data_IF_217965944363
#
_entry.id   IF_217965944363
#
_cell.length_a   1.000
_cell.length_b   1.000
_cell.length_c   1.000
_cell.angle_alpha   90.00
_cell.angle_beta   90.00
_cell.angle_gamma   90.00
#
_symmetry.space_group_name_H-M   'P 1'
#
loop_
_entity.id
_entity.type
_entity.pdbx_description
1 polymer ?
#
# COMPACT_ATOMS: atom_id res chain seq x y z
N UNK A 1 18.78 -10.58 31.46
CA UNK A 1 17.97 -12.01 31.34
C UNK A 1 16.97 -12.39 31.82
N UNK A 2 16.81 -12.41 33.02
CA UNK A 2 15.42 -13.19 33.86
C UNK A 2 14.35 -12.74 33.33
N UNK A 3 14.00 -10.98 33.39
CA UNK A 3 13.43 -10.41 32.68
C UNK A 3 12.90 -11.04 30.96
N UNK A 4 13.72 -11.19 30.30
CA UNK A 4 13.75 -12.10 29.43
C UNK A 4 13.17 -13.04 28.81
N UNK A 5 13.71 -14.08 29.40
CA UNK A 5 13.17 -15.58 30.00
C UNK A 5 11.40 -15.30 30.65
N UNK A 6 11.12 -14.58 31.47
CA UNK A 6 10.06 -14.06 31.43
C UNK A 6 9.09 -13.41 30.39
N UNK A 7 9.40 -12.49 30.07
CA UNK A 7 8.82 -11.85 28.78
C UNK A 7 8.46 -13.43 27.76
N UNK A 8 9.51 -14.03 27.02
CA UNK A 8 9.28 -15.08 26.41
C UNK A 8 8.55 -16.25 27.13
N UNK A 9 8.30 -16.52 28.19
CA UNK A 9 7.51 -17.38 28.49
C UNK A 9 5.74 -16.66 28.69
N UNK A 10 6.03 -15.40 28.75
CA UNK A 10 4.63 -14.88 28.69
C UNK A 10 4.10 -15.13 27.11
N UNK A 11 5.24 -15.08 26.49
CA UNK A 11 4.47 -15.43 24.84
C UNK A 11 4.85 -16.67 24.87
N UNK A 12 4.11 -17.63 25.48
CA UNK A 12 4.29 -19.02 25.53
C UNK A 12 5.09 -19.96 25.58
N UNK A 13 6.08 -19.89 25.55
CA UNK A 13 7.51 -20.39 25.31
C UNK A 13 7.95 -21.11 26.98
N UNK A 14 7.82 -22.53 27.09
CA UNK A 14 8.16 -23.32 28.40
C UNK A 14 9.61 -22.66 29.48
N UNK A 15 9.44 -22.65 30.33
CA UNK A 15 10.67 -22.05 31.01
C UNK A 15 11.89 -22.92 30.07
N UNK A 16 11.79 -24.13 30.16
CA UNK A 16 13.71 -24.64 29.62
C UNK A 16 13.66 -24.08 28.25
N UNK A 17 12.99 -23.81 27.11
CA UNK A 17 12.75 -23.12 26.27
C UNK A 17 13.06 -21.46 26.04
N UNK A 18 12.24 -20.71 26.97
CA UNK A 18 12.61 -19.79 27.36
C UNK A 18 14.72 -19.59 27.62
N UNK A 19 14.70 -20.27 28.77
CA UNK A 19 16.14 -20.09 28.59
C UNK A 19 17.33 -20.72 27.83
N UNK A 20 16.83 -21.61 26.78
CA UNK A 20 17.99 -21.87 25.49
C UNK A 20 17.51 -21.23 24.70
N UNK A 21 16.66 -20.46 24.57
CA UNK A 21 16.76 -19.15 23.75
C UNK A 21 17.23 -17.57 24.17
N UNK A 22 17.37 -17.44 24.98
CA UNK A 22 17.77 -16.47 25.82
C UNK A 22 19.15 -16.79 25.81
N UNK A 23 19.64 -17.77 25.95
CA UNK A 23 21.19 -18.63 25.74
C UNK A 23 21.69 -18.71 24.39
N UNK A 24 21.25 -18.81 23.58
CA UNK A 24 21.56 -18.57 21.86
C UNK A 24 21.78 -17.55 21.13
N UNK A 25 20.72 -16.40 21.71
CA UNK A 25 20.57 -15.40 21.59
C UNK A 25 21.83 -14.54 21.67
N UNK A 26 22.24 -14.74 23.31
CA UNK A 26 23.42 -13.88 23.62
C UNK A 26 24.77 -14.45 23.10
N UNK A 27 24.37 -15.67 22.18
CA UNK A 27 26.08 -15.76 21.35
C UNK A 27 25.64 -15.67 20.04
N UNK A 28 24.72 -15.30 19.52
CA UNK A 28 24.33 -15.22 18.11
C UNK A 28 25.36 -14.05 17.58
N UNK A 29 26.13 -14.72 17.16
CA UNK A 29 27.29 -14.05 16.00
C UNK A 29 26.20 -13.66 14.48
N UNK A 30 26.55 -12.54 14.43
CA UNK A 30 25.37 -12.56 12.78
C UNK A 30 26.10 -12.51 11.35
N UNK A 31 27.13 -13.60 11.37
CA UNK A 31 27.64 -14.00 10.21
C UNK A 31 27.47 -15.07 10.57
N UNK A 32 27.12 -15.84 11.31
CA UNK A 32 26.91 -17.33 11.43
C UNK A 32 25.70 -17.92 11.30
N UNK A 33 25.02 -18.35 10.49
CA UNK A 33 23.93 -18.53 9.87
C UNK A 33 23.70 -20.27 10.79
N UNK A 34 24.79 -20.73 11.58
CA UNK A 34 24.32 -22.18 12.03
C UNK A 34 23.51 -21.90 13.52
N UNK A 35 24.56 -21.01 14.21
CA UNK A 35 23.81 -20.02 15.27
C UNK A 35 22.61 -19.55 15.39
N UNK A 36 22.16 -18.40 14.22
CA UNK A 36 20.98 -18.19 13.95
C UNK A 36 20.12 -19.57 14.09
N UNK A 37 20.16 -20.20 12.74
CA UNK A 37 19.32 -21.73 12.49
C UNK A 37 18.81 -22.60 14.05
N UNK A 38 20.01 -22.72 14.49
CA UNK A 38 20.04 -22.91 16.03
C UNK A 38 18.74 -22.57 17.00
N UNK A 39 18.79 -21.26 16.93
CA UNK A 39 18.42 -19.84 17.93
C UNK A 39 16.96 -20.33 17.26
N UNK A 40 16.70 -20.20 15.93
CA UNK A 40 15.56 -20.49 15.40
C UNK A 40 14.24 -21.65 15.62
N UNK A 41 15.61 -22.74 15.46
CA UNK A 41 15.19 -24.07 15.75
C UNK A 41 14.78 -24.37 17.41
N UNK A 42 14.96 -23.46 18.46
CA UNK A 42 14.66 -23.68 19.62
C UNK A 42 12.97 -23.49 20.39
N UNK A 43 12.25 -22.99 19.32
CA UNK A 43 10.59 -22.34 19.22
C UNK A 43 10.58 -22.96 18.34
N UNK A 44 8.51 -23.15 18.07
CA UNK A 44 8.27 -23.90 16.72
C UNK A 44 7.58 -22.55 16.06
N UNK A 45 7.67 -22.82 14.77
CA UNK A 45 7.79 -21.91 13.81
C UNK A 45 6.12 -23.00 12.72
N UNK A 46 5.09 -21.50 11.73
CA UNK A 46 4.77 -22.21 10.75
C UNK A 46 5.76 -23.14 9.69
N UNK A 47 4.67 -23.33 9.30
CA UNK A 47 5.72 -24.26 7.71
C UNK A 47 5.00 -22.82 6.95
N UNK A 48 5.50 -22.77 5.69
CA UNK A 48 5.43 -21.97 4.61
C UNK A 48 3.91 -21.93 3.90
N UNK A 49 3.63 -23.39 3.97
CA UNK A 49 1.93 -24.06 3.24
C UNK A 49 0.76 -23.14 4.54
N UNK A 50 1.32 -22.72 5.69
CA UNK A 50 0.31 -22.59 6.73
C UNK A 50 0.21 -21.05 6.40
N UNK A 51 1.36 -20.19 5.95
CA UNK A 51 0.76 -19.00 5.58
C UNK A 51 0.44 -18.87 4.47
N UNK A 52 0.91 -19.55 2.92
CA UNK A 52 0.23 -19.83 2.06
C UNK A 52 -1.30 -20.04 2.08
N UNK A 53 -1.45 -21.08 3.01
CA UNK A 53 -3.38 -21.03 3.49
C UNK A 53 -3.86 -19.39 3.91
N UNK A 54 -3.15 -19.09 5.28
CA UNK A 54 -3.54 -17.90 5.60
C UNK A 54 -4.00 -16.66 4.57
N UNK A 55 -2.55 -16.56 3.53
CA UNK A 55 -3.23 -15.46 2.72
C UNK A 55 -3.95 -16.10 2.00
N UNK A 56 -4.29 -16.77 1.43
CA UNK A 56 -5.56 -17.12 0.48
C UNK A 56 -7.03 -16.84 1.22
N UNK A 57 -7.16 -17.42 2.38
CA UNK A 57 -8.17 -16.99 3.21
C UNK A 57 -8.16 -16.65 4.70
N UNK A 58 -7.84 -15.54 5.46
CA UNK A 58 -7.22 -15.04 6.75
C UNK A 58 -8.23 -16.03 7.78
N UNK A 59 -9.26 -16.96 7.14
CA UNK A 59 -10.43 -17.53 8.55
C UNK A 59 -9.61 -19.22 8.56
N UNK A 60 -8.23 -19.55 7.57
CA UNK A 60 -7.42 -20.45 7.52
C UNK A 60 -6.54 -20.44 8.65
N UNK A 61 -6.32 -19.09 9.39
CA UNK A 61 -5.39 -19.04 10.52
C UNK A 61 -4.76 -20.76 11.44
N UNK A 62 -3.80 -20.95 10.86
CA UNK A 62 -3.23 -22.05 11.25
C UNK A 62 -3.26 -21.46 13.15
N UNK A 63 -3.46 -21.71 13.81
CA UNK A 63 -3.27 -21.94 15.58
C UNK A 63 -2.11 -23.33 15.14
N UNK A 64 -0.76 -22.36 15.49
CA UNK A 64 0.57 -22.61 16.15
C UNK A 64 0.47 -22.67 17.70
N UNK A 65 -0.54 -23.97 17.96
CA UNK A 65 -0.47 -24.39 19.00
C UNK A 65 0.29 -23.49 20.15
N UNK A 66 -0.77 -22.13 20.58
CA UNK A 66 -0.74 -20.97 21.40
C UNK A 66 0.26 -20.13 22.28
N UNK A 67 1.40 -20.36 20.86
CA UNK A 67 2.46 -19.53 21.31
C UNK A 67 2.49 -18.38 20.24
N UNK A 68 3.27 -16.76 21.12
CA UNK A 68 3.16 -15.48 19.76
C UNK A 68 4.18 -16.04 19.24
N UNK A 69 4.39 -16.59 18.20
CA UNK A 69 6.00 -16.84 17.50
C UNK A 69 6.48 -15.54 17.02
N UNK A 70 5.37 -14.74 16.29
CA UNK A 70 5.84 -13.57 15.81
C UNK A 70 5.92 -12.52 17.12
N UNK A 71 5.54 -12.76 18.36
CA UNK A 71 6.09 -11.50 19.00
C UNK A 71 7.39 -12.38 20.06
N UNK A 72 7.96 -13.49 19.58
CA UNK A 72 9.11 -14.13 20.14
C UNK A 72 9.90 -13.50 18.67
N UNK A 73 9.88 -13.48 17.63
CA UNK A 73 10.68 -13.42 16.39
C UNK A 73 10.62 -11.28 16.48
N UNK A 74 10.24 -11.02 16.77
CA UNK A 74 10.24 -8.98 16.86
C UNK A 74 11.01 -9.12 18.37
N UNK A 75 10.92 -9.81 19.29
CA UNK A 75 11.56 -9.36 20.56
C UNK A 75 12.89 -9.86 20.31
N UNK A 76 13.48 -11.18 19.44
CA UNK A 76 14.83 -11.67 18.88
C UNK A 76 14.78 -10.20 18.13
N UNK A 77 14.92 -9.52 17.07
CA UNK A 77 14.70 -8.35 16.04
C UNK A 77 15.22 -7.37 16.61
N UNK A 78 14.00 -6.89 17.74
CA UNK A 78 14.22 -5.69 18.88
C UNK A 78 15.51 -6.05 19.60
N UNK A 79 15.71 -6.98 20.01
CA UNK A 79 16.97 -7.26 20.99
C UNK A 79 18.35 -7.39 19.78
N UNK A 80 18.18 -7.43 18.69
CA UNK A 80 19.18 -7.55 17.78
C UNK A 80 19.87 -6.19 17.87
N UNK A 81 18.32 -5.02 17.53
CA UNK A 81 18.25 -3.45 17.23
C UNK A 81 18.21 -2.88 18.96
N UNK A 82 18.73 -3.66 19.83
CA UNK A 82 18.34 -2.59 21.17
C UNK A 82 19.98 -2.69 21.73
N UNK A 83 20.99 -2.88 20.57
CA UNK A 83 22.12 -1.58 21.66
C UNK A 83 21.76 -0.17 20.88
N UNK A 84 21.11 0.18 21.97
CA UNK A 84 20.97 1.51 22.52
C UNK A 84 20.22 3.10 21.58
N UNK A 85 19.55 3.48 21.66
CA UNK A 85 19.09 4.75 21.56
C UNK A 85 20.42 5.87 21.06
N UNK A 86 21.74 5.40 20.75
CA UNK A 86 22.87 6.20 20.91
C UNK A 86 23.64 5.26 19.54
N UNK A 87 23.05 4.21 18.70
CA UNK A 87 23.58 3.67 17.83
C UNK A 87 22.63 4.48 16.44
N UNK A 88 24.11 4.94 15.65
CA UNK A 88 23.68 5.84 14.67
C UNK A 88 22.51 4.99 13.84
N UNK A 89 21.69 5.46 12.69
CA UNK A 89 20.63 4.82 12.13
C UNK A 89 21.14 4.30 11.24
N UNK A 90 22.88 4.45 10.34
CA UNK A 90 23.24 3.46 9.98
C UNK A 90 23.88 2.25 10.37
N UNK A 91 24.04 2.07 11.67
CA UNK A 91 24.82 0.75 12.41
C UNK A 91 23.67 -0.03 12.58
N UNK A 92 22.80 0.45 12.78
CA UNK A 92 21.39 -0.11 13.10
C UNK A 92 20.98 -1.26 11.52
N UNK A 93 21.36 -0.41 10.49
CA UNK A 93 20.62 -0.83 9.21
C UNK A 93 21.75 -1.93 8.75
N UNK A 94 22.79 -1.42 9.19
CA UNK A 94 24.11 -2.61 8.42
C UNK A 94 24.19 -3.77 9.33
N UNK A 95 23.59 -4.18 10.37
CA UNK A 95 22.73 -5.16 10.82
C UNK A 95 21.81 -6.24 10.50
N UNK A 96 20.62 -4.79 10.39
CA UNK A 96 19.38 -5.56 9.83
C UNK A 96 19.23 -6.33 8.14
N UNK A 97 20.22 -6.15 7.06
CA UNK A 97 20.12 -6.61 6.12
C UNK A 97 21.03 -8.06 6.11
N UNK A 98 22.21 -8.29 6.95
CA UNK A 98 22.70 -9.70 7.16
C UNK A 98 21.82 -10.47 7.84
N UNK A 99 20.83 -10.11 8.94
CA UNK A 99 19.95 -10.36 9.80
C UNK A 99 18.60 -11.19 8.85
N UNK A 100 18.03 -10.23 8.09
CA UNK A 100 17.31 -10.54 7.13
C UNK A 100 17.77 -11.74 6.01
N UNK A 101 18.84 -11.57 5.70
CA UNK A 101 19.29 -12.59 4.43
C UNK A 101 19.33 -14.13 5.30
N UNK A 102 19.77 -14.27 6.65
CA UNK A 102 19.99 -15.35 7.42
C UNK A 102 18.31 -15.43 7.66
N UNK A 103 17.29 -14.79 7.92
CA UNK A 103 15.94 -15.03 7.85
C UNK A 103 15.36 -16.02 6.67
N UNK A 104 16.01 -14.66 5.55
CA UNK A 104 15.79 -15.75 4.48
C UNK A 104 15.93 -17.13 4.30
N UNK A 105 17.41 -17.03 4.42
CA UNK A 105 17.85 -18.61 4.23
C UNK A 105 17.31 -19.86 5.03
N UNK A 106 16.80 -19.28 6.15
CA UNK A 106 16.36 -20.35 7.22
C UNK A 106 15.03 -20.31 6.36
N UNK A 107 14.09 -20.00 5.67
CA UNK A 107 12.95 -20.09 5.50
C UNK A 107 12.75 -20.98 4.40
N UNK A 108 13.89 -20.98 3.71
CA UNK A 108 14.38 -21.89 2.49
C UNK A 108 14.98 -23.34 2.66
N UNK A 109 15.62 -23.26 3.73
CA UNK A 109 16.40 -24.75 4.16
C UNK A 109 15.11 -25.33 4.94
N UNK A 110 14.21 -25.06 5.87
CA UNK A 110 13.38 -25.37 6.71
C UNK A 110 12.19 -25.42 6.59
N UNK A 111 12.24 -25.02 5.53
CA UNK A 111 10.72 -24.29 5.06
C UNK A 111 9.82 -24.08 5.97
N UNK A 112 10.31 -23.53 6.55
CA UNK A 112 9.15 -22.39 7.90
C UNK A 112 9.20 -21.12 7.95
N UNK A 113 8.22 -20.40 8.39
CA UNK A 113 7.87 -19.19 8.24
C UNK A 113 8.90 -18.44 9.35
N UNK A 114 9.12 -17.30 9.07
CA UNK A 114 9.69 -16.58 10.48
C UNK A 114 9.04 -15.29 10.21
N UNK A 115 8.44 -14.32 11.25
CA UNK A 115 7.88 -12.87 11.36
C UNK A 115 8.97 -12.22 10.77
N UNK A 116 8.63 -11.18 9.81
CA UNK A 116 9.95 -10.24 9.30
C UNK A 116 9.13 -8.76 9.47
N UNK A 117 8.37 -8.92 10.36
CA UNK A 117 6.97 -7.31 10.59
C UNK A 117 8.30 -5.99 11.00
N UNK A 118 9.24 -6.21 12.58
CA UNK A 118 9.69 -5.47 13.02
C UNK A 118 11.24 -4.95 12.44
N UNK A 119 11.58 -6.34 11.63
CA UNK A 119 12.63 -6.10 10.41
C UNK A 119 12.67 -5.04 9.58
N UNK A 120 11.68 -5.55 8.67
CA UNK A 120 10.57 -4.47 7.49
C UNK A 120 10.72 -3.37 8.02
N UNK A 121 9.66 -3.13 9.11
CA UNK A 121 9.87 -1.45 9.53
C UNK A 121 11.07 -0.49 9.77
N UNK A 122 11.74 -1.43 10.39
CA UNK A 122 13.28 -0.78 10.80
C UNK A 122 14.07 -0.36 9.58
N UNK A 123 13.93 -1.35 8.59
CA UNK A 123 14.96 -1.00 6.96
C UNK A 123 13.85 0.40 6.23
N UNK A 124 12.41 0.17 6.63
CA UNK A 124 11.54 0.75 5.93
C UNK A 124 11.98 2.31 6.46
N UNK A 125 12.15 2.31 7.65
CA UNK A 125 11.70 3.72 8.68
C UNK A 125 13.33 4.22 8.27
N UNK A 126 14.59 3.62 8.04
CA UNK A 126 16.06 4.33 7.74
C UNK A 126 15.91 4.58 5.79
N UNK A 127 15.50 3.42 5.28
CA UNK A 127 15.55 4.38 4.02
C UNK A 127 14.69 5.21 3.48
N UNK A 128 13.27 5.15 3.98
CA UNK A 128 12.67 6.84 4.03
C UNK A 128 13.49 8.26 4.73
N UNK A 129 14.08 7.80 5.74
CA UNK A 129 14.61 9.02 6.52
C UNK A 129 16.50 9.55 5.41
N UNK A 130 16.74 8.54 4.49
CA UNK A 130 17.97 8.81 4.20
C UNK A 130 17.09 8.76 2.10
N UNK A 131 15.90 9.56 2.37
CA UNK A 131 15.66 9.47 1.07
C UNK A 131 15.18 8.33 -0.11
N UNK A 132 15.32 7.32 0.11
CA UNK A 132 15.09 5.85 -0.18
C UNK A 132 13.06 5.98 -0.37
N UNK A 133 12.35 6.74 -0.53
CA UNK A 133 11.16 6.75 0.10
C UNK A 133 10.78 5.34 -0.73
N UNK A 134 10.61 5.30 -2.21
CA UNK A 134 10.08 4.09 -2.37
C UNK A 134 9.95 2.87 -2.03
N UNK A 135 11.48 2.34 -1.67
CA UNK A 135 11.98 0.84 -1.07
C UNK A 135 11.33 1.48 0.48
N UNK A 136 11.43 2.32 0.86
CA UNK A 136 10.96 2.56 2.42
C UNK A 136 9.74 2.25 2.77
N UNK A 137 8.93 2.56 2.11
CA UNK A 137 7.41 2.63 1.42
C UNK A 137 6.89 0.82 1.37
N UNK A 138 8.08 0.47 -0.05
CA UNK A 138 7.81 -0.89 -0.21
C UNK A 138 7.89 -1.66 1.00
N UNK A 139 9.14 -1.56 2.19
CA UNK A 139 9.24 -2.16 3.31
C UNK A 139 8.35 -2.38 4.31
N UNK A 140 8.00 -1.02 4.36
CA UNK A 140 7.13 -0.69 5.38
C UNK A 140 5.86 -1.73 5.06
N UNK A 141 5.44 -1.47 3.97
CA UNK A 141 4.14 -2.60 3.56
C UNK A 141 4.38 -4.03 3.32
N UNK A 142 5.68 -4.38 3.17
CA UNK A 142 6.01 -5.55 3.97
C UNK A 142 5.87 -6.14 5.25
N UNK A 143 6.13 -4.88 6.45
CA UNK A 143 6.01 -5.19 7.61
C UNK A 143 4.55 -5.58 7.85
N UNK A 144 3.94 -4.83 7.63
CA UNK A 144 2.42 -4.81 7.51
C UNK A 144 1.22 -5.92 7.00
N UNK A 145 1.92 -6.73 6.56
CA UNK A 145 1.25 -8.15 5.87
C UNK A 145 2.21 -9.25 7.05
N UNK A 146 3.29 -9.03 7.46
CA UNK A 146 3.70 -9.75 8.54
C UNK A 146 2.48 -9.42 10.09
N UNK A 147 2.83 -8.31 10.38
CA UNK A 147 2.04 -7.89 11.60
C UNK A 147 0.50 -8.01 11.57
N UNK A 148 -0.44 -8.25 10.41
CA UNK A 148 -1.74 -8.82 10.41
C UNK A 148 -1.94 -10.36 10.39
N UNK A 149 -0.48 -11.11 9.93
CA UNK A 149 -0.62 -12.26 10.41
C UNK A 149 -0.29 -12.48 12.16
N UNK A 150 -0.20 -11.84 12.51
CA UNK A 150 -0.10 -11.60 14.17
C UNK A 150 -1.31 -11.39 15.31
N UNK A 151 -1.92 -10.55 14.30
CA UNK A 151 -3.54 -9.61 14.88
C UNK A 151 -4.63 -10.56 14.45
N UNK A 152 -5.37 -10.98 15.43
CA UNK A 152 -6.98 -12.01 14.88
C UNK A 152 -8.11 -10.73 15.56
N UNK A 153 -8.86 -10.38 14.51
CA UNK A 153 -9.81 -10.32 14.83
C UNK A 153 -10.33 -8.86 15.55
N UNK A 154 -9.05 -7.58 15.72
CA UNK A 154 -9.15 -6.61 15.70
C UNK A 154 -8.17 -5.70 14.74
N UNK A 155 -8.91 -4.51 14.09
CA UNK A 155 -8.44 -3.90 13.03
C UNK A 155 -7.65 -2.78 13.19
N UNK A 156 -7.07 -2.81 14.46
CA UNK A 156 -6.33 -2.12 14.79
C UNK A 156 -5.02 -1.90 14.84
N UNK A 157 -4.51 -1.80 13.39
CA UNK A 157 -3.14 -1.65 13.36
C UNK A 157 -2.68 -0.70 13.93
N UNK A 158 -0.99 -1.28 14.79
CA UNK A 158 -0.03 -0.67 15.91
C UNK A 158 0.16 0.94 15.65
N UNK A 159 -0.47 1.62 16.45
CA UNK A 159 -0.59 3.11 15.93
C UNK A 159 1.44 3.08 16.44
N UNK A 160 1.96 2.93 15.11
CA UNK A 160 3.84 2.61 14.85
C UNK A 160 3.49 3.83 13.96
N UNK A 161 5.27 4.29 13.93
CA UNK A 161 5.84 5.33 13.02
C UNK A 161 5.58 4.78 11.62
N UNK A 162 5.91 3.73 11.29
CA UNK A 162 5.77 3.01 10.17
C UNK A 162 4.51 3.17 9.41
N UNK A 163 3.17 2.42 10.40
CA UNK A 163 2.16 2.70 9.83
C UNK A 163 1.74 4.04 9.62
N UNK A 164 2.05 4.74 10.54
CA UNK A 164 1.78 6.18 10.18
C UNK A 164 2.08 7.17 9.34
N UNK A 165 3.36 6.81 8.54
CA UNK A 165 3.50 7.13 7.53
C UNK A 165 2.75 6.75 5.89
N UNK A 166 2.05 5.54 6.02
CA UNK A 166 1.58 4.77 4.95
C UNK A 166 0.13 5.40 5.11
N UNK A 167 -0.39 5.72 6.27
CA UNK A 167 -1.68 6.50 6.12
C UNK A 167 -1.52 8.28 6.10
N UNK A 168 -0.59 8.54 5.71
CA UNK A 168 0.13 9.96 5.75
C UNK A 168 -0.65 10.96 6.92
N UNK A 169 -0.57 10.47 8.50
CA UNK A 169 -0.61 10.91 9.50
C UNK A 169 -0.08 12.22 9.73
N UNK A 170 -1.09 13.38 9.79
CA UNK A 170 -0.41 14.85 10.05
C UNK A 170 0.28 14.22 11.49
N UNK A 171 0.00 13.46 12.38
CA UNK A 171 0.52 13.74 13.82
C UNK A 171 2.02 12.95 13.90
N UNK A 172 2.20 12.45 12.51
CA UNK A 172 3.88 11.74 12.76
C UNK A 172 4.22 13.20 12.69
N UNK A 173 4.55 14.07 12.52
CA UNK A 173 5.28 15.67 12.25
C UNK A 173 6.54 15.14 11.64
N UNK A 174 6.35 14.20 10.42
CA UNK A 174 8.00 14.04 9.53
C UNK A 174 7.74 14.86 8.27
N UNK A 175 9.19 15.44 7.85
CA UNK A 175 8.98 16.48 6.70
C UNK A 175 8.49 15.55 5.40
N UNK A 176 8.51 14.66 5.19
CA UNK A 176 8.27 13.49 3.67
C UNK A 176 6.54 13.54 4.05
N UNK A 177 5.89 13.63 5.46
CA UNK A 177 4.64 13.33 5.47
C UNK A 177 3.73 14.53 4.75
N UNK A 178 4.35 15.83 5.90
CA UNK A 178 3.51 16.92 5.27
C UNK A 178 3.46 17.36 4.30
N UNK A 179 4.84 17.11 3.43
CA UNK A 179 4.84 17.51 1.94
C UNK A 179 4.34 16.80 1.06
N UNK A 180 3.90 15.63 1.39
CA UNK A 180 2.95 14.78 1.23
C UNK A 180 1.17 15.14 0.97
N UNK A 181 0.99 15.26 2.19
CA UNK A 181 -0.29 16.08 2.66
C UNK A 181 -0.82 17.67 2.00
N UNK A 182 0.60 18.54 1.77
CA UNK A 182 0.49 19.82 1.70
C UNK A 182 0.20 19.48 -0.36
N UNK A 183 0.69 18.71 -0.59
CA UNK A 183 0.77 18.40 -2.42
C UNK A 183 -0.29 17.85 -2.60
N UNK A 184 -1.40 16.84 -1.77
CA UNK A 184 -2.85 16.19 -1.96
C UNK A 184 -3.57 17.74 -1.43
N UNK A 185 -3.28 18.60 -0.16
CA UNK A 185 -4.38 19.67 -0.44
C UNK A 185 -4.37 20.75 -1.43
N UNK A 186 -3.12 20.98 -1.78
CA UNK A 186 -2.97 22.16 -2.20
C UNK A 186 -3.40 21.81 -4.02
N UNK A 187 -2.94 20.52 -4.98
CA UNK A 187 -3.56 20.20 -5.97
C UNK A 187 -5.00 19.60 -5.51
N UNK A 188 -5.97 18.86 -5.17
CA UNK A 188 -6.81 18.13 -5.12
C UNK A 188 -7.79 18.17 -4.01
N UNK A 189 -7.51 18.92 -2.86
CA UNK A 189 -8.85 18.84 -2.00
C UNK A 189 -8.95 20.14 -2.06
N UNK A 190 -7.92 21.77 -2.24
CA UNK A 190 -8.66 23.10 -1.81
C UNK A 190 -10.38 23.28 -2.41
N UNK A 191 -10.52 22.79 -3.50
CA UNK A 191 -11.73 22.93 -4.18
C UNK A 191 -12.69 22.64 -3.47
N UNK A 192 -12.90 21.29 -3.34
CA UNK A 192 -14.64 20.83 -3.07
C UNK A 192 -14.46 19.34 -1.84
N UNK A 193 -13.13 19.05 -1.29
CA UNK A 193 -12.77 18.50 -0.25
C UNK A 193 -11.82 18.87 0.86
N UNK A 194 -12.01 17.86 2.14
CA UNK A 194 -11.18 18.42 3.02
C UNK A 194 -10.14 17.23 3.99
N UNK A 195 -9.06 17.71 3.48
CA UNK A 195 -7.89 16.46 4.26
C UNK A 195 -8.72 15.41 5.27
N UNK A 196 -8.52 16.31 6.04
CA UNK A 196 -9.67 15.54 7.64
C UNK A 196 -10.43 14.52 7.09
N UNK A 197 -11.33 15.03 6.41
CA UNK A 197 -12.63 14.04 5.98
C UNK A 197 -12.22 12.89 5.58
N UNK A 198 -11.03 12.96 3.98
CA UNK A 198 -10.55 12.15 3.53
C UNK A 198 -9.64 11.25 4.12
N UNK A 199 -8.87 11.42 5.07
CA UNK A 199 -8.27 11.09 6.41
C UNK A 199 -9.13 10.01 7.03
N UNK A 200 -10.19 10.54 7.73
CA UNK A 200 -11.59 9.66 8.24
C UNK A 200 -11.66 8.70 7.62
N UNK A 201 -12.31 9.23 6.52
CA UNK A 201 -13.04 8.23 5.29
C UNK A 201 -12.16 7.13 4.39
N UNK A 202 -10.96 7.17 4.26
CA UNK A 202 -10.09 6.38 3.58
C UNK A 202 -8.63 6.37 4.10
N UNK A 203 -8.05 6.90 4.85
CA UNK A 203 -6.61 6.61 5.05
C UNK A 203 -6.29 5.82 6.08
N UNK A 204 -7.26 6.39 7.25
CA UNK A 204 -7.16 5.93 8.70
C UNK A 204 -7.49 5.03 9.09
N UNK A 205 -8.71 4.24 8.36
CA UNK A 205 -10.10 3.12 8.33
C UNK A 205 -10.49 2.67 7.59
N UNK A 206 -10.82 1.09 7.54
CA UNK A 206 -10.95 0.38 6.38
C UNK A 206 -12.35 1.04 6.32
N UNK A 207 -13.21 1.23 5.13
CA UNK A 207 -14.73 1.88 4.69
C UNK A 207 -15.23 0.27 5.48
N UNK A 208 -16.75 1.03 5.99
CA UNK A 208 -17.47 -0.14 6.67
C UNK A 208 -18.08 -1.07 5.62
N UNK A 209 -17.79 -1.14 4.12
CA UNK A 209 -17.80 -1.69 3.12
C UNK A 209 -16.45 -2.93 2.92
N UNK A 210 -15.68 -2.59 3.84
CA UNK A 210 -14.22 -3.48 3.38
C UNK A 210 -14.30 -4.49 4.63
N UNK A 211 -14.50 -5.23 4.70
CA UNK A 211 -14.17 -6.53 5.61
C UNK A 211 -12.64 -7.15 6.10
N UNK A 212 -12.11 -6.68 5.46
CA UNK A 212 -10.95 -7.51 5.16
C UNK A 212 -9.44 -6.08 5.53
N UNK A 213 -8.82 -5.85 6.58
CA UNK A 213 -8.45 -4.16 6.21
C UNK A 213 -7.07 -4.89 5.57
N UNK A 214 -6.01 -5.87 5.70
CA UNK A 214 -5.22 -5.98 4.67
C UNK A 214 -5.15 -5.43 3.38
N UNK A 215 -6.82 -6.07 2.62
CA UNK A 215 -7.26 -5.31 1.49
C UNK A 215 -7.08 -3.86 1.65
N UNK A 216 -7.98 -2.82 2.14
CA UNK A 216 -7.92 -1.68 2.73
C UNK A 216 -6.35 -1.56 2.02
N UNK A 217 -5.82 -1.88 3.08
CA UNK A 217 -4.52 -1.39 3.34
C UNK A 217 -3.49 -1.16 2.33
N UNK A 218 -3.41 -2.32 1.28
CA UNK A 218 -2.93 -2.45 -0.01
C UNK A 218 -3.12 -1.53 -0.74
N UNK A 219 -4.77 -0.81 -1.10
CA UNK A 219 -5.08 -0.05 -1.28
C UNK A 219 -4.63 1.32 -0.76
N UNK A 220 -4.03 2.05 0.12
CA UNK A 220 -3.61 2.90 0.89
C UNK A 220 -2.12 2.95 0.48
N UNK A 221 -1.43 1.97 0.76
CA UNK A 221 -0.53 1.42 0.29
C UNK A 221 0.25 2.00 -1.34
N UNK A 222 -0.78 0.96 -2.28
CA UNK A 222 -1.03 2.05 -3.68
C UNK A 222 -0.91 2.91 -3.92
N UNK A 223 -1.67 3.78 -3.76
CA UNK A 223 -2.41 5.17 -3.41
C UNK A 223 -1.28 5.88 -3.14
N UNK A 224 -0.69 5.77 -1.88
CA UNK A 224 0.85 6.23 -1.49
C UNK A 224 1.54 6.29 -2.54
N UNK A 225 2.23 5.21 -2.69
CA UNK A 225 3.09 5.13 -4.01
C UNK A 225 3.00 6.34 -5.36
N UNK A 226 1.66 5.84 -5.74
CA UNK A 226 1.00 6.48 -6.68
C UNK A 226 1.28 7.94 -6.41
N UNK A 227 0.96 8.75 -5.41
CA UNK A 227 0.75 10.03 -4.89
C UNK A 227 2.38 10.59 -4.73
N UNK A 228 3.45 9.67 -4.76
CA UNK A 228 4.77 9.80 -4.50
C UNK A 228 5.27 9.90 -6.24
N UNK A 229 4.76 9.50 -6.64
CA UNK A 229 5.36 9.07 -7.83
C UNK A 229 4.67 10.36 -9.08
N UNK A 230 3.46 10.96 -8.60
CA UNK A 230 3.12 11.56 -9.44
C UNK A 230 3.39 12.98 -8.54
N UNK A 231 3.75 13.35 -7.81
CA UNK A 231 4.20 14.46 -7.48
C UNK A 231 5.99 14.81 -7.88
N UNK A 232 6.58 13.95 -7.91
CA UNK A 232 7.87 13.56 -8.64
C UNK A 232 7.87 13.99 -10.03
N UNK A 233 6.89 13.88 -10.65
CA UNK A 233 6.13 14.07 -12.16
C UNK A 233 5.55 15.91 -12.32
N UNK A 234 4.91 15.92 -11.17
CA UNK A 234 4.98 17.44 -11.08
C UNK A 234 5.65 18.45 -11.12
N UNK A 235 6.65 18.14 -10.44
CA UNK A 235 8.25 19.07 -9.89
C UNK A 235 9.20 18.75 -10.91
N UNK A 236 9.05 18.07 -12.52
CA UNK A 236 10.22 17.58 -13.27
C UNK A 236 10.17 18.62 -14.05
N UNK A 237 11.44 19.35 -14.35
CA UNK A 237 11.65 20.27 -15.20
C UNK A 237 11.00 20.24 -16.83
N UNK A 238 10.29 21.22 -17.04
CA UNK A 238 9.60 21.06 -18.79
C UNK A 238 10.37 20.21 -19.59
N UNK A 239 11.50 20.35 -19.42
CA UNK A 239 12.00 19.33 -20.75
C UNK A 239 12.19 17.93 -20.75
N UNK A 240 12.45 17.85 -19.45
CA UNK A 240 12.26 16.31 -18.80
C UNK A 240 10.63 15.66 -18.74
N UNK A 241 9.59 16.46 -18.28
CA UNK A 241 8.28 16.44 -18.08
C UNK A 241 7.86 16.02 -19.86
N UNK A 242 8.67 16.83 -21.03
CA UNK A 242 8.41 16.69 -22.39
C UNK A 242 9.32 15.58 -23.47
N UNK A 243 9.59 14.99 -22.87
CA UNK A 243 10.73 14.04 -22.76
C UNK A 243 9.83 12.70 -22.93
N UNK A 244 10.12 11.59 -23.66
CA UNK A 244 9.79 10.53 -23.91
C UNK A 244 9.54 9.77 -22.74
N UNK A 245 11.01 9.90 -21.41
CA UNK A 245 10.36 9.47 -20.01
C UNK A 245 9.09 10.05 -19.35
N UNK A 246 8.96 11.24 -19.44
CA UNK A 246 7.67 12.17 -18.74
C UNK A 246 6.77 11.53 -19.57
N UNK A 247 6.59 11.23 -21.00
CA UNK A 247 5.87 10.62 -21.87
C UNK A 247 5.07 9.27 -20.98
N UNK A 248 6.09 8.38 -20.59
CA UNK A 248 5.75 7.04 -20.27
C UNK A 248 5.49 7.47 -18.45
N UNK A 249 6.05 8.21 -18.24
CA UNK A 249 5.63 8.09 -17.06
C UNK A 249 4.72 8.98 -16.65
N UNK A 250 3.86 10.00 -16.94
CA UNK A 250 2.29 10.29 -17.29
C UNK A 250 1.80 9.53 -17.80
N UNK A 251 1.70 8.32 -18.74
CA UNK A 251 1.05 7.51 -19.14
C UNK A 251 0.60 6.40 -18.27
N UNK A 252 1.75 5.90 -17.48
CA UNK A 252 1.43 5.01 -16.43
C UNK A 252 0.68 5.60 -15.20
N UNK A 253 0.86 6.61 -14.68
CA UNK A 253 0.17 7.17 -13.51
C UNK A 253 -0.94 7.57 -13.80
N UNK A 254 -1.61 7.68 -15.00
CA UNK A 254 -3.05 7.56 -15.46
C UNK A 254 -3.66 6.05 -15.08
N UNK A 255 -2.55 5.39 -15.70
CA UNK A 255 -3.47 3.78 -15.52
C UNK A 255 -3.30 3.77 -14.77
N UNK A 256 -2.98 3.98 -13.68
CA UNK A 256 -2.38 3.64 -11.97
C UNK A 256 -3.75 4.12 -11.24
N UNK A 257 -4.08 5.54 -11.76
CA UNK A 257 -5.17 6.02 -11.46
C UNK A 257 -6.18 5.34 -11.36
N UNK A 258 -6.18 4.76 -12.56
CA UNK A 258 -7.68 4.10 -13.13
C UNK A 258 -7.57 2.78 -12.64
N UNK A 259 -6.72 2.05 -12.63
CA UNK A 259 -6.79 0.57 -11.94
C UNK A 259 -7.36 1.05 -10.14
N UNK A 260 -6.75 2.38 -9.72
CA UNK A 260 -7.15 2.34 -8.06
C UNK A 260 -8.95 2.28 -8.14
N UNK A 261 -8.83 3.33 -9.13
CA UNK A 261 -10.60 3.52 -9.05
C UNK A 261 -11.26 2.59 -9.27
N UNK A 262 -10.97 1.71 -10.03
CA UNK A 262 -11.28 0.21 -10.49
C UNK A 262 -11.86 -0.10 -9.18
N UNK A 263 -10.58 -0.33 -8.61
CA UNK A 263 -10.31 -1.60 -7.11
C UNK A 263 -11.34 -1.12 -6.35
N UNK A 264 -11.02 0.25 -6.01
CA UNK A 264 -12.15 0.57 -5.22
C UNK A 264 -13.72 0.63 -5.06
N UNK A 265 -13.56 0.43 -6.71
CA UNK A 265 -15.22 0.43 -6.78
C UNK A 265 -15.48 -0.95 -6.67
N UNK A 266 -14.69 -2.15 -7.40
CA UNK A 266 -15.10 -3.55 -6.56
C UNK A 266 -14.72 -3.60 -4.93
N UNK A 267 -14.22 -2.91 -4.29
CA UNK A 267 -14.24 -2.85 -2.75
C UNK A 267 -15.23 -2.47 -2.44
N UNK A 268 -15.78 -1.60 -3.01
CA UNK A 268 -17.21 -0.78 -1.90
C UNK A 268 -17.95 -1.10 -2.53
N UNK A 269 -18.54 -2.00 -3.90
CA UNK A 269 -19.15 -2.76 -4.27
C UNK A 269 -19.07 -4.34 -4.39
N UNK A 270 -19.09 -5.12 -3.71
CA UNK A 270 -18.77 -6.53 -3.68
C UNK A 270 -19.87 -7.07 -4.83
N UNK A 271 -20.90 -6.65 -4.92
CA UNK A 271 -22.45 -7.20 -6.18
C UNK A 271 -21.45 -7.34 -6.92
N UNK A 272 -20.57 -6.45 -7.47
CA UNK A 272 -19.88 -6.29 -8.93
C UNK A 272 -19.15 -7.74 -9.04
N UNK A 273 -19.88 -8.61 -9.72
CA UNK A 273 -19.21 -9.89 -10.03
C UNK A 273 -18.59 -10.15 -10.94
N UNK A 274 -17.11 -10.05 -10.68
CA UNK A 274 -15.86 -10.33 -11.51
C UNK A 274 -15.39 -11.15 -12.15
N UNK A 275 -16.20 -11.99 -12.30
CA UNK A 275 -14.94 -13.28 -12.85
C UNK A 275 -15.26 -13.21 -14.45
N UNK A 276 -13.43 -12.64 -15.09
CA UNK A 276 -13.43 -12.60 -16.92
C UNK A 276 -13.34 -11.17 -16.90
N UNK A 277 -12.87 -11.06 -18.22
CA UNK A 277 -12.45 -9.47 -18.88
C UNK A 277 -13.62 -8.58 -19.14
N UNK A 278 -15.13 -8.61 -18.66
CA UNK A 278 -16.22 -7.72 -18.71
C UNK A 278 -15.87 -6.95 -17.35
N UNK A 279 -14.55 -6.13 -16.99
CA UNK A 279 -14.24 -5.85 -16.02
C UNK A 279 -14.26 -3.94 -15.59
N UNK A 280 -15.05 -3.16 -16.69
CA UNK A 280 -15.36 -1.75 -16.61
C UNK A 280 -16.89 -1.04 -16.75
N UNK A 281 -17.26 -1.95 -17.88
CA UNK A 281 -19.25 -1.53 -18.09
C UNK A 281 -19.92 -2.11 -16.96
N UNK A 282 -19.48 -3.27 -16.07
CA UNK A 282 -20.45 -3.63 -15.04
C UNK A 282 -20.05 -2.50 -14.13
N UNK A 283 -19.19 -2.25 -13.31
CA UNK A 283 -18.92 -1.05 -12.85
C UNK A 283 -19.65 0.44 -13.23
N UNK A 284 -18.96 0.41 -14.60
CA UNK A 284 -20.32 2.00 -14.86
C UNK A 284 -22.06 1.98 -14.37
N UNK A 285 -22.35 0.42 -15.07
CA UNK A 285 -23.37 0.56 -14.83
C UNK A 285 -23.76 0.20 -13.04
N UNK A 286 -23.29 -0.05 -12.24
CA UNK A 286 -23.51 -0.09 -10.87
C UNK A 286 -23.43 1.42 -10.32
N UNK A 287 -22.04 2.10 -10.89
CA UNK A 287 -21.66 3.54 -10.04
C UNK A 287 -23.21 4.24 -10.66
N UNK A 288 -23.50 3.72 -11.69
CA UNK A 288 -25.04 4.56 -12.62
C UNK A 288 -26.01 5.23 -11.67
N UNK A 289 -26.23 3.72 -11.46
CA UNK A 289 -27.25 3.50 -10.19
C UNK A 289 -26.76 4.52 -8.73
N UNK A 290 -25.83 4.01 -7.82
CA UNK A 290 -25.63 5.05 -6.96
C UNK A 290 -25.30 6.26 -7.20
N UNK A 291 -25.11 6.72 -8.30
CA UNK A 291 -24.86 8.33 -8.44
C UNK A 291 -26.19 9.03 -9.36
N UNK A 292 -27.11 7.98 -9.79
CA UNK A 292 -28.15 8.49 -10.42
C UNK A 292 -28.11 9.15 -11.50
N UNK A 293 -26.89 8.53 -11.98
CA UNK A 293 -26.35 9.55 -13.63
C UNK A 293 -27.45 9.28 -14.74
N UNK A 294 -27.50 10.53 -15.47
CA UNK A 294 -28.28 10.64 -16.10
C UNK A 294 -28.11 10.51 -18.09
N UNK A 295 -26.51 10.94 -18.22
CA UNK A 295 -25.93 10.42 -19.27
C UNK A 295 -26.17 9.34 -20.05
N UNK A 296 -25.63 9.54 -21.47
CA UNK A 296 -25.69 7.75 -22.29
C UNK A 296 -24.33 7.70 -22.65
N UNK A 297 -24.57 6.41 -22.29
CA UNK A 297 -23.00 5.56 -22.21
C UNK A 297 -21.75 6.08 -22.87
N UNK A 298 -20.65 5.48 -22.36
CA UNK A 298 -19.31 5.71 -23.12
C UNK A 298 -19.20 5.23 -24.65
N UNK A 299 -19.23 5.75 -25.43
CA UNK A 299 -18.67 5.55 -26.50
C UNK A 299 -16.89 5.44 -27.49
N UNK A 300 -17.36 4.07 -27.47
CA UNK A 300 -15.35 4.02 -27.15
C UNK A 300 -14.28 4.41 -28.42
N UNK A 301 -15.63 4.06 -29.63
CA UNK A 301 -14.89 5.35 -30.50
C UNK A 301 -14.35 6.47 -30.51
N UNK A 302 -14.81 7.27 -29.31
CA UNK A 302 -14.81 8.73 -28.97
C UNK A 302 -13.58 8.87 -27.96
N UNK A 303 -12.53 7.52 -27.88
CA UNK A 303 -10.98 7.67 -27.32
C UNK A 303 -10.70 7.23 -28.24
N UNK A 304 -10.52 6.86 -29.49
CA UNK A 304 -9.73 7.07 -30.58
C UNK A 304 -8.58 8.25 -30.95
N UNK A 305 -7.77 8.52 -31.38
CA UNK A 305 -6.79 9.26 -31.48
C UNK A 305 -7.57 10.49 -32.02
N UNK A 306 -8.19 10.13 -33.55
CA UNK A 306 -8.87 10.91 -33.87
C UNK A 306 -9.89 12.18 -33.31
N UNK A 307 -10.69 11.57 -32.15
CA UNK A 307 -11.16 11.97 -31.63
C UNK A 307 -11.29 12.38 -29.62
N UNK A 308 -9.72 11.63 -29.40
CA UNK A 308 -9.40 12.13 -28.20
C UNK A 308 -9.63 13.52 -27.72
N UNK A 309 -8.61 14.82 -28.06
CA UNK A 309 -8.76 15.81 -27.96
C UNK A 309 -10.17 16.39 -28.15
N UNK A 310 -11.20 16.03 -28.80
CA UNK A 310 -12.89 16.61 -28.57
C UNK A 310 -13.11 15.72 -27.26
N UNK A 311 -12.91 14.65 -27.54
CA UNK A 311 -13.61 13.83 -26.35
C UNK A 311 -13.27 14.56 -24.88
N UNK A 312 -11.81 14.74 -24.34
CA UNK A 312 -11.15 15.36 -23.59
C UNK A 312 -11.23 16.87 -23.31
N UNK A 313 -12.02 17.50 -24.24
CA UNK A 313 -12.32 18.87 -24.27
C UNK A 313 -13.77 18.94 -23.58
N UNK A 314 -14.73 18.12 -23.74
CA UNK A 314 -16.00 17.63 -23.76
C UNK A 314 -16.26 16.94 -22.05
N UNK A 315 -15.36 16.54 -21.98
CA UNK A 315 -15.51 16.02 -20.78
C UNK A 315 -15.12 16.92 -19.70
N UNK A 316 -13.60 17.76 -19.68
CA UNK A 316 -13.24 19.16 -19.58
C UNK A 316 -14.46 20.03 -19.23
N UNK A 317 -15.50 20.24 -19.92
CA UNK A 317 -16.27 21.14 -19.75
C UNK A 317 -17.38 20.52 -19.32
N UNK A 318 -17.48 19.06 -18.81
CA UNK A 318 -18.54 18.57 -18.17
C UNK A 318 -20.13 18.14 -19.27
N UNK A 319 -19.69 18.06 -20.23
CA UNK A 319 -20.65 18.13 -21.63
C UNK A 319 -20.86 16.88 -22.16
N UNK A 320 -19.91 15.92 -22.31
CA UNK A 320 -19.49 14.41 -23.15
C UNK A 320 -20.70 14.10 -22.63
N UNK A 321 -21.17 13.15 -23.76
CA UNK A 321 -22.72 12.70 -23.60
C UNK A 321 -23.69 13.12 -23.46
N UNK A 322 -24.08 14.13 -23.47
CA UNK A 322 -25.15 15.34 -22.72
C UNK A 322 -25.02 15.01 -21.06
N UNK A 323 -24.29 14.71 -20.52
CA UNK A 323 -23.73 14.95 -19.33
C UNK A 323 -23.38 15.98 -18.51
N UNK A 324 -23.91 16.90 -17.66
CA UNK A 324 -23.66 17.60 -16.69
C UNK A 324 -23.13 17.55 -15.51
N UNK A 325 -23.37 16.32 -15.24
CA UNK A 325 -22.52 15.69 -13.91
C UNK A 325 -21.10 15.79 -13.87
N UNK A 326 -20.23 16.21 -12.85
CA UNK A 326 -19.18 16.43 -13.09
C UNK A 326 -17.94 14.61 -13.08
N UNK A 327 -18.73 14.45 -12.53
CA UNK A 327 -18.47 12.74 -11.38
C UNK A 327 -18.52 11.81 -12.71
N UNK A 328 -20.20 11.77 -13.37
CA UNK A 328 -19.87 11.19 -14.48
C UNK A 328 -19.49 11.43 -15.81
N UNK A 329 -18.92 12.60 -15.75
CA UNK A 329 -17.53 12.93 -16.79
C UNK A 329 -16.22 12.32 -16.30
N UNK A 330 -15.90 12.42 -15.23
CA UNK A 330 -14.58 12.35 -14.63
C UNK A 330 -14.14 10.69 -15.00
N UNK A 331 -15.71 10.19 -14.18
CA UNK A 331 -15.71 8.24 -14.78
C UNK A 331 -15.81 8.10 -16.13
N UNK A 332 -16.16 8.88 -17.02
CA UNK A 332 -15.82 8.86 -18.37
C UNK A 332 -14.49 8.17 -18.92
N UNK A 333 -13.81 9.79 -18.35
CA UNK A 333 -12.70 9.58 -18.27
C UNK A 333 -11.78 8.46 -17.75
N UNK A 334 -12.14 8.07 -16.50
CA UNK A 334 -10.86 6.94 -16.03
C UNK A 334 -11.47 5.64 -17.01
N UNK A 335 -12.68 5.47 -17.15
CA UNK A 335 -13.22 4.43 -18.27
C UNK A 335 -12.49 4.29 -19.61
N UNK A 336 -12.87 5.46 -20.30
CA UNK A 336 -12.00 5.45 -22.18
C UNK A 336 -10.28 5.07 -21.54
N UNK A 337 -9.70 6.00 -21.37
CA UNK A 337 -8.45 6.19 -20.62
C UNK A 337 -7.64 4.75 -20.69
N UNK A 338 -8.69 3.54 -19.36
CA UNK A 338 -8.77 2.80 -19.01
C UNK A 338 -8.57 1.21 -20.39
N UNK A 339 -9.61 1.75 -20.93
CA UNK A 339 -10.16 0.60 -22.23
C UNK A 339 -9.39 0.74 -23.56
N UNK A 340 -9.60 2.07 -23.65
CA UNK A 340 -8.69 2.18 -25.29
C UNK A 340 -7.28 3.13 -25.44
N UNK A 341 -7.07 3.64 -24.36
CA UNK A 341 -5.64 4.64 -24.87
C UNK A 341 -4.52 4.36 -23.70
N UNK A 342 -4.40 4.05 -22.78
CA UNK A 342 -3.33 3.01 -21.88
C UNK A 342 -2.58 2.30 -22.97
N UNK A 343 -3.34 1.62 -24.10
CA UNK A 343 -2.36 0.76 -24.89
C UNK A 343 -1.49 1.47 -26.38
N UNK A 344 -1.77 2.41 -26.57
CA UNK A 344 -1.84 3.26 -27.72
C UNK A 344 -0.42 4.13 -27.48
N UNK A 345 0.46 4.33 -28.32
CA UNK A 345 1.67 5.02 -27.98
C UNK A 345 1.44 6.26 -28.37
N UNK A 346 0.38 6.22 -29.41
CA UNK A 346 0.68 7.78 -30.81
C UNK A 346 -0.36 8.80 -29.35
N UNK A 347 -1.50 7.96 -28.56
CA UNK A 347 -2.11 8.60 -27.68
C UNK A 347 -1.18 8.97 -26.79
N UNK A 348 0.15 9.16 -26.37
CA UNK A 348 0.63 9.60 -25.21
C UNK A 348 1.10 10.87 -25.31
N UNK A 349 1.06 11.01 -26.74
CA UNK A 349 1.44 12.84 -26.41
C UNK A 349 0.02 13.95 -25.79
N UNK A 350 -0.97 13.48 -26.44
CA UNK A 350 -2.28 14.20 -25.74
C UNK A 350 -2.16 14.17 -24.21
N UNK A 351 -1.91 12.70 -24.05
CA UNK A 351 -1.97 12.46 -22.67
C UNK A 351 -1.53 13.42 -21.71
N UNK A 352 0.04 13.61 -22.62
CA UNK A 352 0.95 14.40 -21.71
C UNK A 352 0.70 15.66 -21.76
N UNK A 353 0.13 16.42 -23.19
CA UNK A 353 -0.04 17.85 -22.92
C UNK A 353 -1.29 17.85 -21.96
N UNK A 354 -2.50 16.96 -21.89
CA UNK A 354 -3.51 17.44 -20.85
C UNK A 354 -3.29 16.59 -19.52
N UNK A 355 -1.77 16.14 -19.40
CA UNK A 355 -2.02 15.18 -18.08
C UNK A 355 -2.39 16.10 -16.85
N UNK A 356 -2.33 17.18 -16.61
CA UNK A 356 -2.65 17.89 -14.96
C UNK A 356 -4.50 17.74 -14.90
N UNK A 357 -5.15 18.47 -16.13
CA UNK A 357 -6.15 18.20 -16.25
C UNK A 357 -6.74 16.70 -16.47
N UNK A 358 -6.13 15.65 -16.98
CA UNK A 358 -6.61 14.34 -16.88
C UNK A 358 -6.51 13.69 -15.24
N UNK A 359 -5.53 13.80 -14.64
CA UNK A 359 -5.17 13.70 -13.68
C UNK A 359 -6.27 13.98 -12.02
N UNK A 360 -6.49 15.33 -12.54
CA UNK A 360 -7.38 16.23 -11.80
C UNK A 360 -9.11 15.94 -11.95
N UNK A 361 -9.62 15.30 -13.10
CA UNK A 361 -10.83 14.63 -13.41
C UNK A 361 -10.65 13.43 -12.91
N UNK A 362 -9.80 12.52 -12.43
CA UNK A 362 -9.46 10.95 -12.35
C UNK A 362 -9.64 11.25 -10.73
N UNK A 363 -9.21 11.82 -10.15
CA UNK A 363 -8.91 12.77 -8.61
C UNK A 363 -9.96 13.00 -8.00
N UNK A 364 -10.57 14.08 -9.12
CA UNK A 364 -12.04 14.12 -8.65
C UNK A 364 -12.91 13.08 -8.56
N UNK A 365 -12.99 12.13 -9.10
CA UNK A 365 -14.33 10.88 -9.16
C UNK A 365 -13.77 9.89 -8.04
N UNK A 366 -12.13 10.02 -7.65
CA UNK A 366 -11.68 8.96 -6.60
C UNK A 366 -12.01 9.62 -5.52
N UNK A 367 -12.10 11.06 -5.14
CA UNK A 367 -12.27 11.41 -3.79
C UNK A 367 -13.67 11.51 -3.48
N UNK A 368 -14.42 11.88 -4.57
CA UNK A 368 -15.58 11.76 -4.31
C UNK A 368 -16.33 10.30 -4.07
N UNK A 369 -15.72 9.33 -4.58
CA UNK A 369 -16.00 7.73 -3.84
C UNK A 369 -15.75 7.84 -2.70
N UNK A 370 -14.41 8.29 -2.21
CA UNK A 370 -14.08 7.71 -1.37
C UNK A 370 -14.56 8.42 -0.07
N UNK A 371 -15.11 9.92 -0.39
CA UNK A 371 -15.52 10.27 0.92
C UNK A 371 -17.07 10.59 0.70
N UNK A 372 -17.80 10.66 -0.03
CA UNK A 372 -19.20 10.73 -0.43
C UNK A 372 -19.78 9.46 -0.71
N UNK A 373 -19.69 8.71 -0.98
CA UNK A 373 -20.23 7.31 -1.41
C UNK A 373 -19.95 6.23 -0.31
N UNK A 374 -20.44 6.01 0.92
CA UNK A 374 -20.14 4.90 1.94
C UNK A 374 -20.58 3.83 1.70
#
# INVERSE_FOLDING_TARGET
>A
MKIFEEILHNYGLSKNQSQEVSKKLNSLDYNNFQTFKDLMNSYPHPSQNDVENYLIDPSNKAIISGIDYGGIDDLICGTINNLKKETPPEEAYSKLIPYLNMVLQYEQQENKHTHKGAIYFNIGQYLIKIGQIEKGLYFIHRGLIEDDMKHIGNMNFPNVWSYQIIILDEKLNHPYVKDMILFLNDEFLKRNYNFNVFFDNFLDKPSKAINNAIIWLNHIAFFHIFLFHLRKLYLLPEDLFKSILGEISSSNLIGDLCLLIESICKLKYPSINVSGRETFSNIYNHVKTQYSWRGAPVNGPDFDLSNLNNTLSDIFSNSYQGSKDPFQNSFYLSWGLRNKVHHKIDSVRIIRENFKSIIEKQMEFFLDLVINKS
#
